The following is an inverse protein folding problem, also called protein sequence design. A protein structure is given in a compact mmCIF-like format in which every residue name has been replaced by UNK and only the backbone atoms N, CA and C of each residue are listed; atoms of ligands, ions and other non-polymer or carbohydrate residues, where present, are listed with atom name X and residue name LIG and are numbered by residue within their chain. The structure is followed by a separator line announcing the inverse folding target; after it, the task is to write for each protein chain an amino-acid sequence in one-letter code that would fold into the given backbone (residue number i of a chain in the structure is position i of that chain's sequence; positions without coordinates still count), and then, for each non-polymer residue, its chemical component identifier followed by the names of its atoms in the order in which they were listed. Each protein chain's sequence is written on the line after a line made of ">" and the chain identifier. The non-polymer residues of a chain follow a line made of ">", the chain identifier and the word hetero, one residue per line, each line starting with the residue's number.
data_IF_447826409899
#
_entry.id   IF_447826409899
#
_cell.length_a   1.000
_cell.length_b   1.000
_cell.length_c   1.000
_cell.angle_alpha   90.00
_cell.angle_beta   90.00
_cell.angle_gamma   90.00
#
_symmetry.space_group_name_H-M   'P 1'
#
loop_
_entity.id
_entity.type
_entity.pdbx_description
1 polymer ?
#
# COMPACT_ATOMS: atom_id res chain seq x y z
N UNK A 1 42.69 83.71 17.62
CA UNK A 1 42.84 83.42 18.87
C UNK A 1 41.60 82.40 19.37
N UNK A 2 42.33 81.11 19.78
CA UNK A 2 41.36 79.97 19.88
C UNK A 2 40.66 79.90 21.10
N UNK A 3 39.37 80.51 21.75
CA UNK A 3 38.55 80.66 22.51
C UNK A 3 38.27 79.30 23.29
N UNK A 4 39.12 79.29 24.79
CA UNK A 4 38.96 78.31 25.64
C UNK A 4 37.48 77.97 25.72
N UNK A 5 37.22 76.53 25.15
CA UNK A 5 35.46 76.11 25.89
C UNK A 5 35.56 76.39 27.27
N UNK A 6 34.72 77.23 27.67
CA UNK A 6 34.33 76.94 29.22
C UNK A 6 33.97 75.47 29.32
N UNK A 7 34.25 74.89 30.00
CA UNK A 7 33.65 73.74 30.75
C UNK A 7 33.04 73.74 32.11
N UNK A 8 31.46 73.63 32.38
CA UNK A 8 30.31 73.98 33.26
C UNK A 8 30.43 72.07 33.97
N UNK A 9 30.46 71.90 35.30
CA UNK A 9 30.59 71.08 35.74
C UNK A 9 28.52 70.29 36.27
N UNK A 10 28.88 69.03 35.91
CA UNK A 10 27.07 68.47 35.68
C UNK A 10 26.50 69.39 36.84
N UNK A 11 26.53 69.39 38.21
CA UNK A 11 26.21 70.01 39.71
C UNK A 11 25.91 71.45 39.19
N UNK A 12 26.24 71.94 38.43
CA UNK A 12 26.19 73.12 38.19
C UNK A 12 25.02 73.55 37.47
N UNK A 13 25.34 72.55 36.09
CA UNK A 13 24.31 72.28 34.94
C UNK A 13 22.70 72.06 35.31
N UNK A 14 23.07 71.00 36.34
CA UNK A 14 21.75 71.14 37.12
C UNK A 14 20.99 72.19 38.24
N UNK A 15 22.13 72.57 38.72
CA UNK A 15 21.35 73.67 39.58
C UNK A 15 20.90 74.99 38.79
N UNK A 16 21.29 75.44 37.77
CA UNK A 16 21.16 76.11 36.79
C UNK A 16 19.57 75.76 36.01
N UNK A 17 19.49 74.67 35.48
CA UNK A 17 18.47 73.96 34.92
C UNK A 17 17.35 73.73 35.87
N UNK A 18 17.23 73.15 37.15
CA UNK A 18 16.51 73.44 38.51
C UNK A 18 15.79 74.93 38.50
N UNK A 19 16.63 76.14 39.09
CA UNK A 19 16.00 76.76 38.93
C UNK A 19 15.40 78.01 37.65
N UNK A 20 15.66 77.23 36.33
CA UNK A 20 15.36 77.86 35.11
C UNK A 20 13.40 76.57 35.41
N UNK A 21 13.44 75.86 35.60
CA UNK A 21 12.29 75.01 35.75
C UNK A 21 11.53 75.97 36.72
N UNK A 22 11.92 76.46 37.89
CA UNK A 22 11.34 76.86 38.75
C UNK A 22 10.07 78.15 38.61
N UNK A 23 11.04 78.86 37.45
CA UNK A 23 10.13 79.84 36.41
C UNK A 23 10.12 81.15 36.96
N UNK A 24 10.70 81.64 38.16
CA UNK A 24 10.36 82.73 39.34
C UNK A 24 11.46 84.00 38.23
N UNK A 25 12.26 83.55 37.45
CA UNK A 25 13.40 84.82 36.80
C UNK A 25 13.39 84.24 34.89
N UNK A 26 13.58 85.24 34.53
CA UNK A 26 13.35 85.04 32.99
C UNK A 26 14.93 84.59 32.50
N UNK A 27 15.27 83.82 31.68
CA UNK A 27 16.15 83.29 30.84
C UNK A 27 17.76 84.25 31.23
N UNK A 28 17.03 85.53 30.92
CA UNK A 28 17.93 86.40 30.48
C UNK A 28 18.62 86.56 31.78
N UNK A 29 17.62 86.67 32.62
CA UNK A 29 18.32 87.13 34.22
C UNK A 29 18.80 85.82 34.45
N UNK A 30 18.83 84.93 34.51
CA UNK A 30 19.72 83.98 35.51
C UNK A 30 20.72 83.38 33.90
N UNK A 31 20.76 83.94 33.14
CA UNK A 31 22.14 84.07 32.01
C UNK A 31 22.69 84.50 32.86
N UNK A 32 22.47 86.20 33.18
CA UNK A 32 23.22 87.11 34.02
C UNK A 32 23.54 86.63 34.90
N UNK A 33 22.59 86.42 36.23
CA UNK A 33 23.15 85.87 37.43
C UNK A 33 24.33 84.74 37.46
N UNK A 34 24.03 83.86 36.30
CA UNK A 34 24.89 83.01 36.52
C UNK A 34 26.54 83.18 35.62
N UNK A 35 26.68 84.30 34.89
CA UNK A 35 27.37 84.82 33.89
C UNK A 35 27.73 84.08 32.71
N UNK A 36 26.42 83.24 32.01
CA UNK A 36 26.34 82.39 31.41
C UNK A 36 25.58 82.51 30.00
N UNK A 37 25.37 82.39 28.54
CA UNK A 37 24.91 82.57 28.02
C UNK A 37 23.42 81.95 27.72
N UNK A 38 22.49 82.94 27.31
CA UNK A 38 20.82 82.31 27.62
C UNK A 38 20.96 81.47 26.69
N UNK A 39 21.34 80.69 25.41
CA UNK A 39 20.82 80.09 24.85
C UNK A 39 21.70 78.46 25.55
N UNK A 40 22.65 78.65 26.60
CA UNK A 40 22.86 77.09 27.43
C UNK A 40 21.46 77.40 28.79
N UNK A 41 21.38 78.34 29.56
CA UNK A 41 19.75 78.01 30.16
C UNK A 41 19.13 77.44 29.61
N UNK A 42 18.44 77.17 28.27
CA UNK A 42 17.33 76.87 27.83
C UNK A 42 17.69 74.86 27.07
N UNK A 43 19.33 75.33 26.94
CA UNK A 43 19.12 73.97 26.17
C UNK A 43 19.26 73.19 27.61
N UNK A 44 20.01 73.27 28.93
CA UNK A 44 20.01 72.62 30.11
C UNK A 44 18.84 72.44 30.76
N UNK A 45 17.36 73.13 30.34
CA UNK A 45 16.32 72.83 31.35
C UNK A 45 16.06 71.92 30.31
N UNK A 46 15.71 71.90 28.89
CA UNK A 46 15.59 70.92 28.09
C UNK A 46 16.31 69.38 28.44
N UNK A 47 17.32 69.19 28.79
CA UNK A 47 18.39 68.04 28.95
C UNK A 47 17.97 67.70 30.38
N UNK A 48 18.10 68.61 31.42
CA UNK A 48 17.13 67.77 32.33
C UNK A 48 15.72 67.41 32.46
N UNK A 49 14.71 67.63 31.72
CA UNK A 49 13.61 67.48 31.62
C UNK A 49 13.38 66.44 30.81
N UNK A 50 14.16 65.86 29.96
CA UNK A 50 14.29 64.97 29.09
C UNK A 50 15.34 63.55 29.92
N UNK A 51 16.12 64.03 30.73
CA UNK A 51 16.99 63.08 31.33
C UNK A 51 16.16 62.57 32.56
N UNK A 52 15.84 63.41 33.88
CA UNK A 52 14.26 62.69 34.34
C UNK A 52 13.33 61.47 33.83
N UNK A 53 12.77 61.97 32.52
CA UNK A 53 12.00 60.39 32.19
C UNK A 53 12.86 59.36 31.87
N UNK A 54 14.55 59.71 31.46
CA UNK A 54 15.20 58.49 31.60
C UNK A 54 15.29 57.34 32.94
N UNK A 55 15.40 58.57 33.75
CA UNK A 55 15.65 57.73 35.31
C UNK A 55 14.62 57.53 35.92
N UNK A 56 13.66 58.01 35.95
CA UNK A 56 12.22 57.30 36.45
C UNK A 56 11.60 56.16 35.23
N UNK A 57 12.32 55.89 33.83
CA UNK A 57 11.55 54.30 33.10
C UNK A 57 12.69 53.07 33.57
N UNK A 58 13.49 52.99 33.96
CA UNK A 58 14.64 51.94 34.74
C UNK A 58 15.39 51.69 33.59
N UNK A 59 15.64 52.38 32.68
CA UNK A 59 16.67 51.73 31.42
C UNK A 59 17.86 53.12 31.75
N UNK A 60 18.73 52.67 32.39
CA UNK A 60 20.15 52.81 33.02
C UNK A 60 20.68 51.21 32.14
N UNK A 61 21.53 51.56 30.76
CA UNK A 61 22.31 50.55 30.19
C UNK A 61 23.20 49.86 30.79
N UNK A 62 22.62 48.05 30.74
CA UNK A 62 23.24 47.40 31.30
C UNK A 62 24.49 47.31 31.46
N UNK A 63 25.41 46.48 32.56
CA UNK A 63 26.86 46.50 32.45
C UNK A 63 27.22 44.96 31.46
N UNK A 64 28.52 45.42 31.12
CA UNK A 64 29.44 44.58 30.29
C UNK A 64 28.95 42.93 30.56
N UNK A 65 28.66 42.83 31.73
CA UNK A 65 29.20 41.45 32.41
C UNK A 65 27.75 40.98 32.05
N UNK A 66 26.90 41.53 31.54
CA UNK A 66 25.78 41.12 31.75
C UNK A 66 25.54 40.18 30.09
N UNK A 67 26.39 41.61 28.95
CA UNK A 67 26.11 40.98 27.38
C UNK A 67 27.50 39.45 27.47
N UNK A 68 28.37 39.80 28.12
CA UNK A 68 29.11 38.46 28.22
C UNK A 68 28.46 37.42 28.48
N UNK A 69 27.81 37.14 29.87
CA UNK A 69 26.73 35.84 30.01
C UNK A 69 25.99 35.57 29.26
N UNK A 70 25.28 36.41 28.30
CA UNK A 70 24.78 36.26 27.07
C UNK A 70 25.14 36.12 26.14
N UNK A 71 26.31 36.12 25.92
CA UNK A 71 27.01 36.02 24.39
C UNK A 71 27.45 34.32 24.54
N UNK A 72 27.70 33.89 26.12
CA UNK A 72 28.27 32.58 26.49
C UNK A 72 27.04 31.57 25.98
N UNK A 73 25.52 31.86 27.51
CA UNK A 73 24.37 31.35 26.66
C UNK A 73 24.14 30.84 25.57
N UNK A 74 24.48 31.79 24.40
CA UNK A 74 24.30 31.81 23.08
C UNK A 74 24.97 30.47 22.35
N UNK A 75 26.34 30.31 23.23
CA UNK A 75 27.00 29.70 22.68
C UNK A 75 26.64 28.52 23.16
N UNK A 76 26.60 28.13 24.14
CA UNK A 76 25.79 26.81 24.50
C UNK A 76 25.04 26.02 24.38
N UNK A 77 23.63 27.39 23.80
CA UNK A 77 22.75 27.21 22.99
C UNK A 77 23.13 26.35 21.65
N UNK A 78 23.79 27.06 20.79
CA UNK A 78 24.35 26.89 19.65
C UNK A 78 25.29 25.26 19.70
N UNK A 79 25.71 25.16 20.40
CA UNK A 79 26.53 23.93 21.45
C UNK A 79 25.39 22.88 21.11
N UNK A 80 24.22 22.55 22.15
CA UNK A 80 23.48 21.75 22.57
C UNK A 80 22.38 21.45 21.45
N UNK A 81 22.21 22.38 20.36
CA UNK A 81 21.13 22.06 19.07
C UNK A 81 22.32 21.43 18.25
N UNK A 82 23.86 21.58 17.85
CA UNK A 82 24.90 20.89 17.16
C UNK A 82 24.44 19.37 17.51
N UNK A 83 25.30 19.16 19.28
CA UNK A 83 25.23 17.69 19.84
C UNK A 83 23.47 17.17 19.55
N UNK A 84 22.09 17.84 19.83
CA UNK A 84 20.96 17.31 19.30
C UNK A 84 20.86 16.91 17.89
N UNK A 85 21.30 17.42 16.75
CA UNK A 85 21.41 16.97 15.49
C UNK A 85 22.60 15.96 15.28
N UNK A 86 23.83 16.00 15.78
CA UNK A 86 24.58 14.87 15.66
C UNK A 86 23.64 13.56 16.29
N UNK A 87 23.26 13.80 18.03
CA UNK A 87 22.86 12.36 18.24
C UNK A 87 21.50 11.97 17.67
N UNK A 88 20.73 13.00 16.78
CA UNK A 88 19.37 12.21 16.06
C UNK A 88 20.13 11.73 14.74
N UNK A 89 20.92 12.07 14.12
CA UNK A 89 21.63 11.38 12.77
C UNK A 89 22.57 9.83 13.56
N UNK A 90 22.74 10.22 14.68
CA UNK A 90 23.46 8.60 14.96
C UNK A 90 22.08 7.69 15.59
N UNK A 91 21.45 7.89 16.41
CA UNK A 91 19.87 7.49 16.73
C UNK A 91 19.36 6.61 15.49
N UNK A 92 19.30 7.82 14.38
CA UNK A 92 18.42 6.92 13.35
C UNK A 92 19.73 5.75 12.78
N UNK A 93 21.02 5.75 12.74
CA UNK A 93 21.44 4.81 12.34
C UNK A 93 21.41 3.54 13.26
N UNK A 94 21.47 4.14 14.50
CA UNK A 94 21.45 3.15 15.67
C UNK A 94 20.10 2.51 15.27
N UNK A 95 19.07 2.58 15.41
CA UNK A 95 17.15 2.47 14.98
C UNK A 95 16.90 1.46 13.48
N UNK A 96 18.27 1.48 12.54
CA UNK A 96 18.28 0.67 11.37
C UNK A 96 18.70 -0.60 11.79
N UNK A 97 19.36 -1.21 13.01
CA UNK A 97 20.07 -2.27 13.10
C UNK A 97 19.41 -2.67 13.62
N UNK A 98 19.35 -4.15 13.60
CA UNK A 98 19.16 -5.56 14.40
C UNK A 98 19.18 -5.07 15.42
N UNK A 99 18.25 -6.48 16.38
CA UNK A 99 17.97 -5.26 17.89
C UNK A 99 18.88 -6.49 18.77
N UNK A 100 19.37 -7.44 18.48
CA UNK A 100 20.92 -8.28 18.57
C UNK A 100 21.88 -7.43 19.08
N UNK A 101 22.07 -6.58 17.51
CA UNK A 101 23.28 -5.80 17.45
C UNK A 101 23.15 -4.85 18.51
N UNK A 102 22.20 -4.07 18.74
CA UNK A 102 21.74 -2.82 19.56
C UNK A 102 21.94 -3.03 21.07
N UNK A 103 21.64 -4.69 21.83
CA UNK A 103 22.16 -5.18 22.59
C UNK A 103 23.36 -5.33 23.29
N UNK A 104 24.28 -5.44 21.98
CA UNK A 104 25.65 -6.02 22.32
C UNK A 104 26.43 -4.25 22.55
N UNK A 105 25.61 -3.38 21.85
CA UNK A 105 26.06 -1.74 22.02
C UNK A 105 26.17 -1.40 23.92
N UNK A 106 24.85 -2.39 24.66
CA UNK A 106 24.62 -1.94 25.95
C UNK A 106 26.31 -2.04 26.81
N UNK A 107 26.48 -1.31 27.35
CA UNK A 107 27.41 -1.93 28.67
C UNK A 107 27.37 -1.36 29.77
N UNK A 108 26.83 -2.77 30.51
CA UNK A 108 26.34 -2.85 31.71
C UNK A 108 27.24 -1.89 32.59
N UNK A 109 28.44 -1.85 32.83
CA UNK A 109 29.57 -1.31 33.52
C UNK A 109 30.12 0.20 33.67
N UNK A 110 29.18 0.67 32.39
CA UNK A 110 29.31 2.09 32.25
C UNK A 110 29.62 2.80 33.18
N UNK A 111 30.27 3.75 33.12
CA UNK A 111 31.14 4.59 34.32
C UNK A 111 30.46 5.92 34.58
N UNK A 112 29.59 6.23 33.47
CA UNK A 112 28.67 7.42 33.65
C UNK A 112 27.15 7.02 33.17
N UNK A 113 26.46 6.13 32.28
CA UNK A 113 25.55 5.96 32.13
C UNK A 113 24.86 4.92 32.57
N UNK A 114 23.32 4.80 33.23
CA UNK A 114 22.67 3.79 33.60
C UNK A 114 22.48 2.78 32.15
N UNK A 115 22.39 1.37 32.72
CA UNK A 115 21.50 0.64 31.70
C UNK A 115 20.08 1.18 31.15
N UNK A 116 19.30 1.97 32.24
CA UNK A 116 18.42 2.47 31.47
C UNK A 116 18.89 3.79 30.22
N UNK A 117 19.52 4.46 30.56
CA UNK A 117 19.87 5.40 29.92
C UNK A 117 20.19 5.04 28.84
N UNK A 118 21.38 4.05 28.42
CA UNK A 118 22.20 3.08 27.74
C UNK A 118 20.77 2.57 26.49
N UNK A 119 20.09 1.62 27.10
CA UNK A 119 18.35 1.18 26.57
C UNK A 119 17.37 2.15 25.68
N UNK A 120 17.40 3.11 26.17
CA UNK A 120 16.96 4.51 25.62
C UNK A 120 17.78 5.24 24.37
N UNK A 121 18.87 5.40 24.60
CA UNK A 121 19.63 5.64 23.62
C UNK A 121 20.24 4.32 22.13
N UNK A 122 19.87 3.61 22.40
CA UNK A 122 19.72 2.13 21.60
C UNK A 122 18.66 2.03 20.99
N UNK A 123 17.32 2.88 21.62
CA UNK A 123 16.25 2.17 21.71
C UNK A 123 15.47 0.89 21.59
N UNK A 124 15.59 0.46 22.45
CA UNK A 124 15.40 -0.85 23.28
C UNK A 124 14.83 -0.73 24.66
N UNK A 125 13.95 -1.42 24.93
CA UNK A 125 13.24 -1.45 26.29
C UNK A 125 13.80 -2.22 27.07
N UNK A 126 13.88 -1.56 28.50
CA UNK A 126 15.19 -2.37 29.44
C UNK A 126 14.49 -3.98 29.57
N UNK A 127 13.27 -4.17 29.80
CA UNK A 127 12.44 -5.46 29.55
C UNK A 127 13.43 -6.37 28.43
N UNK A 128 13.61 -5.91 27.51
CA UNK A 128 13.52 -6.76 25.73
C UNK A 128 15.33 -6.91 26.23
N UNK A 129 16.42 -6.08 26.47
CA UNK A 129 17.67 -6.15 27.25
C UNK A 129 17.33 -7.42 28.15
N UNK A 130 16.71 -7.44 29.45
CA UNK A 130 16.98 -8.95 29.87
C UNK A 130 16.90 -10.20 30.04
N UNK A 131 15.69 -9.82 28.74
CA UNK A 131 14.84 -11.45 28.30
C UNK A 131 15.56 -12.02 27.36
N UNK A 132 16.02 -13.47 28.10
CA UNK A 132 17.00 -14.31 27.50
C UNK A 132 15.13 -15.16 26.91
N UNK A 133 15.55 -15.01 25.85
CA UNK A 133 14.73 -15.99 24.75
C UNK A 133 14.63 -17.61 25.14
N UNK A 134 13.93 -17.98 26.02
CA UNK A 134 13.42 -19.50 26.92
C UNK A 134 13.38 -20.17 24.81
N UNK A 135 14.50 -21.56 25.23
CA UNK A 135 14.09 -22.32 23.98
C UNK A 135 12.75 -22.79 23.67
N UNK A 136 12.54 -23.44 22.93
CA UNK A 136 11.18 -24.28 22.62
C UNK A 136 11.04 -25.36 23.84
N UNK A 137 10.23 -25.37 24.15
CA UNK A 137 9.61 -26.41 24.95
C UNK A 137 9.52 -27.52 24.38
N UNK A 138 9.68 -28.76 25.15
CA UNK A 138 9.52 -30.36 24.63
C UNK A 138 8.60 -30.27 23.83
N UNK A 139 7.39 -30.15 24.14
CA UNK A 139 5.82 -30.20 23.69
C UNK A 139 6.25 -29.66 22.09
N UNK A 140 6.56 -28.10 22.05
CA UNK A 140 6.85 -27.75 20.96
C UNK A 140 7.79 -28.69 19.65
N UNK A 141 8.93 -28.76 20.64
CA UNK A 141 10.01 -29.69 19.89
C UNK A 141 9.32 -30.99 19.08
N UNK A 142 8.53 -31.55 19.93
CA UNK A 142 7.78 -32.90 19.25
C UNK A 142 6.56 -32.35 18.93
N UNK A 143 5.74 -31.59 18.38
CA UNK A 143 4.96 -30.81 17.68
C UNK A 143 5.54 -30.85 16.19
N UNK A 144 6.92 -29.90 16.09
CA UNK A 144 7.85 -30.04 15.24
C UNK A 144 8.15 -30.70 14.67
N UNK A 145 8.87 -32.08 15.58
CA UNK A 145 9.11 -33.53 14.58
C UNK A 145 7.56 -34.16 13.72
N UNK A 146 6.16 -34.00 14.40
CA UNK A 146 4.76 -34.38 13.99
C UNK A 146 4.55 -33.63 12.55
N UNK A 147 4.64 -32.20 12.56
CA UNK A 147 5.22 -31.45 11.77
C UNK A 147 5.35 -31.80 10.68
N UNK A 148 7.13 -31.85 10.60
CA UNK A 148 7.84 -32.59 10.06
C UNK A 148 7.23 -33.97 8.55
N UNK A 149 7.26 -34.70 9.85
CA UNK A 149 6.90 -36.03 9.38
C UNK A 149 5.76 -35.88 8.39
N UNK A 150 4.42 -35.02 8.69
CA UNK A 150 3.14 -35.39 8.30
C UNK A 150 3.48 -34.26 7.12
N UNK A 151 4.51 -33.33 7.04
CA UNK A 151 4.24 -32.44 5.90
C UNK A 151 5.21 -33.09 4.63
N UNK A 152 5.83 -33.90 4.89
CA UNK A 152 6.52 -34.74 3.85
C UNK A 152 5.07 -35.65 2.95
N UNK A 153 4.52 -36.24 3.73
CA UNK A 153 3.21 -36.86 2.93
C UNK A 153 2.34 -35.67 2.74
N UNK A 154 2.42 -34.75 3.34
CA UNK A 154 1.17 -33.84 2.79
C UNK A 154 1.85 -32.19 2.42
N UNK A 155 2.86 -32.07 1.49
CA UNK A 155 3.57 -30.75 1.33
C UNK A 155 2.36 -29.74 1.09
N UNK A 156 0.99 -29.34 0.67
CA UNK A 156 0.16 -28.54 0.21
C UNK A 156 -0.48 -28.36 1.81
N UNK A 157 -0.31 -29.09 3.38
CA UNK A 157 -0.94 -28.73 3.88
C UNK A 157 -0.27 -27.29 4.58
N UNK A 158 -1.02 -25.97 4.26
CA UNK A 158 -0.88 -25.05 5.95
C UNK A 158 -1.22 -25.29 7.09
N UNK A 159 -0.69 -24.20 7.60
CA UNK A 159 -1.29 -24.16 9.19
C UNK A 159 -2.23 -24.74 9.69
N UNK A 160 -3.62 -24.10 8.82
CA UNK A 160 -5.06 -24.81 9.33
C UNK A 160 -5.24 -25.88 8.91
N UNK A 161 -4.67 -27.07 8.35
CA UNK A 161 -5.21 -28.42 8.22
C UNK A 161 -3.88 -29.25 8.66
N UNK A 162 -2.64 -28.36 8.97
CA UNK A 162 -1.75 -29.07 9.87
C UNK A 162 -2.47 -29.32 11.36
N UNK A 163 -2.69 -27.92 11.35
CA UNK A 163 -3.24 -27.95 13.50
C UNK A 163 -4.60 -28.39 13.17
N UNK A 164 -5.58 -28.99 12.32
CA UNK A 164 -6.58 -30.06 12.11
C UNK A 164 -6.42 -31.46 12.74
N UNK A 165 -5.08 -31.72 11.59
CA UNK A 165 -4.56 -33.00 11.89
C UNK A 165 -3.97 -33.41 12.98
N UNK A 166 -3.11 -32.54 13.71
CA UNK A 166 -2.65 -32.85 15.06
C UNK A 166 -3.70 -32.58 16.31
N UNK A 167 -4.48 -31.90 16.01
CA UNK A 167 -6.03 -32.24 16.80
C UNK A 167 -6.60 -33.68 16.71
N UNK A 168 -6.87 -34.18 15.63
CA UNK A 168 -6.81 -35.38 15.62
C UNK A 168 -6.30 -36.59 16.30
N UNK A 169 -4.62 -36.18 16.26
CA UNK A 169 -4.11 -37.09 16.77
C UNK A 169 -4.15 -36.82 18.46
N UNK A 170 -4.50 -36.07 19.12
CA UNK A 170 -4.85 -35.85 20.17
C UNK A 170 -4.49 -34.63 20.84
N UNK A 171 -3.84 -33.70 20.17
CA UNK A 171 -2.95 -32.59 20.59
C UNK A 171 -3.81 -31.44 20.89
N UNK A 172 -3.43 -30.33 21.55
CA UNK A 172 -4.37 -29.65 21.82
C UNK A 172 -3.81 -28.15 21.66
N UNK A 173 -3.61 -28.21 20.01
CA UNK A 173 -2.70 -26.49 19.24
C UNK A 173 -3.59 -25.72 18.58
N UNK A 174 -3.77 -24.64 18.68
CA UNK A 174 -4.02 -23.55 18.09
C UNK A 174 -3.46 -23.28 17.06
N UNK A 175 -3.89 -22.45 15.73
CA UNK A 175 -3.17 -22.99 14.51
C UNK A 175 -2.09 -21.47 13.99
N UNK A 176 -2.34 -20.50 15.57
CA UNK A 176 -1.14 -19.57 15.36
C UNK A 176 -0.15 -20.22 15.93
N UNK A 177 -0.18 -20.85 16.85
CA UNK A 177 1.02 -21.64 17.00
C UNK A 177 1.72 -22.74 16.07
N UNK A 178 0.96 -23.36 15.33
CA UNK A 178 1.57 -24.45 13.94
C UNK A 178 1.69 -23.25 13.02
N UNK A 179 1.39 -22.42 12.64
CA UNK A 179 1.96 -21.21 11.87
C UNK A 179 3.28 -21.20 12.23
N UNK A 180 3.78 -20.88 13.73
CA UNK A 180 4.98 -20.07 14.44
C UNK A 180 6.13 -21.45 14.25
N UNK A 181 5.34 -22.67 14.10
CA UNK A 181 6.57 -23.55 14.39
C UNK A 181 6.86 -24.15 12.80
N UNK A 182 5.76 -24.35 12.09
CA UNK A 182 6.45 -24.26 10.41
C UNK A 182 6.97 -23.29 10.28
N UNK A 183 6.88 -22.22 10.31
CA UNK A 183 7.56 -20.64 9.81
C UNK A 183 9.32 -21.06 10.79
N UNK A 184 9.11 -21.30 11.14
CA UNK A 184 10.40 -21.46 12.31
C UNK A 184 11.59 -22.79 11.64
N UNK A 185 10.70 -23.80 11.21
CA UNK A 185 10.95 -24.79 10.20
C UNK A 185 11.44 -24.33 9.00
N UNK A 186 11.31 -23.36 8.64
CA UNK A 186 11.22 -22.91 7.17
C UNK A 186 10.18 -24.10 6.40
N UNK A 187 9.17 -24.57 6.72
CA UNK A 187 7.89 -25.29 5.51
C UNK A 187 7.16 -24.19 5.69
N UNK A 188 7.09 -24.13 4.27
CA UNK A 188 6.02 -23.39 3.38
C UNK A 188 5.27 -24.61 2.12
N UNK A 189 3.99 -24.48 2.72
CA UNK A 189 3.46 -25.31 2.02
C UNK A 189 3.27 -25.15 0.61
N UNK A 190 3.15 -26.14 -0.61
CA UNK A 190 3.60 -26.39 -1.76
C UNK A 190 1.62 -25.60 -2.20
N UNK A 191 1.21 -24.68 -2.50
CA UNK A 191 0.12 -23.84 -3.20
C UNK A 191 0.26 -23.44 -4.29
N UNK A 192 -0.70 -22.96 -5.02
CA UNK A 192 -0.91 -21.87 -6.14
C UNK A 192 -0.87 -20.44 -5.19
N UNK A 193 -0.09 -19.58 -5.29
CA UNK A 193 -0.13 -18.15 -4.57
C UNK A 193 -1.36 -17.63 -5.32
N UNK A 194 -2.54 -17.10 -4.24
CA UNK A 194 -3.22 -16.26 -4.93
C UNK A 194 -2.98 -15.06 -5.46
N UNK A 195 -2.16 -14.84 -7.17
CA UNK A 195 -2.43 -13.63 -7.86
C UNK A 195 -1.21 -14.28 -9.27
N UNK A 196 -1.30 -14.66 -10.09
CA UNK A 196 -0.97 -14.76 -11.41
C UNK A 196 -1.20 -13.62 -12.33
N UNK A 197 -1.52 -12.85 -11.92
CA UNK A 197 -1.84 -11.50 -12.52
C UNK A 197 -2.31 -9.75 -11.87
N UNK A 198 -1.39 -9.34 -12.22
CA UNK A 198 -1.16 -7.41 -11.91
C UNK A 198 -2.19 -6.90 -12.67
N UNK A 199 -3.54 -5.96 -12.20
CA UNK A 199 -4.13 -5.36 -12.99
C UNK A 199 -3.25 -4.26 -13.73
N UNK A 200 -3.22 -4.48 -14.97
CA UNK A 200 -2.65 -3.22 -15.50
C UNK A 200 -3.78 -2.21 -15.51
N UNK A 201 -2.89 -1.15 -14.75
CA UNK A 201 -3.48 0.29 -14.43
C UNK A 201 -4.80 1.12 -15.55
N UNK A 202 -4.28 1.11 -17.16
CA UNK A 202 -4.58 1.73 -18.06
C UNK A 202 -5.95 0.50 -18.51
N UNK A 203 -6.12 -0.35 -18.21
CA UNK A 203 -7.46 -1.06 -19.10
C UNK A 203 -8.94 -0.53 -18.33
N UNK A 204 -9.42 -0.42 -19.70
CA UNK A 204 -10.64 0.33 -19.11
C UNK A 204 -11.46 -0.60 -18.46
N UNK A 205 -12.12 -1.00 -17.21
CA UNK A 205 -12.94 -1.72 -16.47
C UNK A 205 -14.42 -1.27 -17.29
N UNK A 206 -15.21 -2.53 -17.59
CA UNK A 206 -16.52 -2.41 -17.87
C UNK A 206 -17.83 -2.53 -17.28
N UNK A 207 -18.69 -1.81 -16.78
CA UNK A 207 -20.07 -2.01 -15.88
C UNK A 207 -20.23 -3.65 -15.83
N UNK A 208 -20.95 -4.41 -14.92
CA UNK A 208 -21.41 -5.69 -14.79
C UNK A 208 -23.00 -5.24 -15.00
N UNK A 209 -23.35 -6.16 -16.58
CA UNK A 209 -24.44 -5.80 -16.73
C UNK A 209 -25.43 -6.97 -16.76
N UNK A 210 -24.97 -7.73 -16.00
CA UNK A 210 -26.01 -9.49 -15.90
C UNK A 210 -26.57 -9.47 -14.84
N UNK A 211 -26.75 -8.10 -14.21
CA UNK A 211 -27.91 -8.06 -12.84
C UNK A 211 -29.04 -8.16 -13.08
N UNK A 212 -29.94 -8.89 -12.46
CA UNK A 212 -31.70 -9.26 -12.46
C UNK A 212 -31.80 -9.32 -14.13
N UNK A 213 -30.77 -10.13 -14.87
CA UNK A 213 -30.89 -10.48 -16.21
C UNK A 213 -31.41 -11.48 -16.31
N UNK A 214 -32.78 -11.93 -16.83
CA UNK A 214 -33.10 -13.05 -17.64
C UNK A 214 -32.60 -13.58 -18.94
N UNK A 215 -31.88 -14.36 -19.07
CA UNK A 215 -31.03 -15.34 -19.84
C UNK A 215 -31.79 -16.18 -19.99
N UNK A 216 -32.85 -16.29 -21.31
CA UNK A 216 -33.72 -17.23 -21.51
C UNK A 216 -33.70 -17.59 -23.46
N UNK A 217 -32.79 -16.63 -24.18
CA UNK A 217 -33.18 -17.06 -25.69
C UNK A 217 -31.17 -17.36 -25.98
N UNK A 218 -30.64 -17.98 -26.80
CA UNK A 218 -29.32 -17.96 -27.64
C UNK A 218 -29.06 -16.35 -28.08
N UNK A 219 -27.72 -16.40 -27.85
CA UNK A 219 -26.84 -14.88 -28.49
C UNK A 219 -27.74 -13.75 -27.16
N UNK A 220 -28.12 -13.91 -26.43
CA UNK A 220 -28.57 -12.84 -25.29
C UNK A 220 -26.97 -12.27 -24.63
N UNK A 221 -27.05 -13.41 -24.27
CA UNK A 221 -25.44 -13.33 -23.54
C UNK A 221 -24.36 -14.82 -23.91
N UNK A 222 -23.47 -13.60 -24.19
CA UNK A 222 -21.76 -15.28 -24.59
C UNK A 222 -20.78 -14.39 -23.58
N UNK A 223 -20.53 -15.70 -22.82
CA UNK A 223 -18.88 -15.66 -22.42
C UNK A 223 -18.39 -16.54 -22.87
N UNK A 224 -16.67 -15.72 -22.00
CA UNK A 224 -15.03 -15.89 -22.68
C UNK A 224 -14.19 -16.39 -21.26
N UNK A 225 -13.43 -17.41 -21.51
CA UNK A 225 -12.80 -17.60 -20.04
C UNK A 225 -11.52 -18.52 -21.29
N UNK A 226 -10.44 -18.40 -20.35
CA UNK A 226 -9.16 -19.20 -20.17
C UNK A 226 -8.69 -20.01 -19.36
N UNK A 227 -8.43 -21.47 -19.96
CA UNK A 227 -7.71 -22.02 -19.24
C UNK A 227 -6.79 -22.92 -19.55
N UNK A 228 -5.76 -23.55 -18.18
CA UNK A 228 -4.59 -24.26 -18.49
C UNK A 228 -5.27 -25.53 -18.68
N UNK A 229 -4.26 -26.22 -19.70
CA UNK A 229 -4.74 -27.84 -20.24
C UNK A 229 -3.15 -28.74 -19.58
N UNK A 230 -2.90 -29.28 -18.51
CA UNK A 230 -1.90 -30.15 -18.50
C UNK A 230 -1.47 -30.62 -19.43
N UNK A 231 -0.31 -31.32 -20.17
CA UNK A 231 0.38 -31.88 -21.14
C UNK A 231 1.22 -32.84 -20.52
N UNK A 232 1.65 -33.50 -21.13
CA UNK A 232 2.64 -34.79 -21.01
C UNK A 232 4.19 -33.84 -20.62
N UNK A 233 4.32 -32.90 -21.17
CA UNK A 233 5.26 -32.00 -21.53
C UNK A 233 5.01 -30.32 -21.30
N UNK A 234 4.99 -29.52 -19.62
CA UNK A 234 3.95 -28.45 -20.12
C UNK A 234 2.56 -28.23 -19.43
N UNK A 235 2.10 -27.24 -20.36
CA UNK A 235 1.06 -26.65 -20.56
C UNK A 235 0.36 -25.79 -21.54
N UNK A 236 -0.85 -26.26 -22.19
CA UNK A 236 -1.12 -25.09 -23.08
C UNK A 236 -2.31 -24.63 -22.60
N UNK A 237 -2.93 -23.03 -23.59
CA UNK A 237 -4.09 -22.79 -22.84
C UNK A 237 -4.92 -22.59 -23.91
N UNK A 238 -6.63 -23.03 -23.12
CA UNK A 238 -7.55 -23.05 -23.95
C UNK A 238 -8.27 -21.99 -23.86
N UNK A 239 -9.01 -21.31 -24.67
CA UNK A 239 -10.07 -20.15 -24.52
C UNK A 239 -11.32 -20.93 -25.77
N UNK A 240 -12.48 -20.60 -24.81
CA UNK A 240 -13.90 -20.85 -25.42
C UNK A 240 -14.76 -19.50 -25.38
N UNK A 241 -15.62 -19.49 -26.22
CA UNK A 241 -16.28 -18.49 -26.32
C UNK A 241 -18.13 -19.27 -25.91
N UNK A 242 -18.93 -19.01 -24.80
CA UNK A 242 -20.05 -20.05 -25.20
C UNK A 242 -21.25 -19.05 -25.14
N UNK A 243 -22.06 -19.65 -25.89
CA UNK A 243 -23.56 -19.22 -25.68
C UNK A 243 -23.95 -19.55 -23.85
N UNK A 244 -24.51 -18.68 -23.31
CA UNK A 244 -25.07 -18.77 -21.97
C UNK A 244 -26.41 -19.25 -21.47
N UNK A 245 -26.84 -19.46 -22.84
CA UNK A 245 -28.80 -19.33 -22.56
C UNK A 245 -28.71 -20.67 -22.72
N UNK A 246 -27.78 -21.48 -23.46
CA UNK A 246 -28.01 -23.13 -24.45
C UNK A 246 -26.39 -23.66 -23.69
N UNK A 247 -25.36 -23.21 -23.16
CA UNK A 247 -24.74 -23.67 -22.93
C UNK A 247 -23.63 -24.08 -23.87
N UNK A 248 -24.06 -23.77 -25.14
CA UNK A 248 -23.12 -24.41 -26.52
C UNK A 248 -21.63 -23.54 -26.83
N UNK A 249 -20.77 -24.14 -26.69
CA UNK A 249 -19.62 -23.75 -26.85
C UNK A 249 -19.71 -23.46 -28.37
N UNK A 250 -19.56 -21.83 -29.03
CA UNK A 250 -19.38 -21.58 -30.45
C UNK A 250 -18.51 -21.26 -30.94
N UNK A 251 -17.30 -21.50 -30.42
CA UNK A 251 -15.80 -21.49 -30.54
C UNK A 251 -14.43 -21.55 -29.91
N UNK A 252 -13.49 -22.27 -30.25
CA UNK A 252 -12.59 -22.73 -29.06
C UNK A 252 -11.36 -22.19 -29.87
N UNK A 253 -10.20 -22.07 -29.60
CA UNK A 253 -8.69 -22.08 -29.78
C UNK A 253 -7.84 -22.11 -29.08
N UNK A 254 -6.66 -22.94 -29.13
CA UNK A 254 -5.55 -23.55 -28.47
C UNK A 254 -4.14 -22.68 -28.38
N UNK A 255 -3.95 -22.09 -27.28
CA UNK A 255 -2.67 -21.50 -27.80
C UNK A 255 -1.28 -21.72 -26.77
N UNK A 256 0.06 -21.78 -27.49
CA UNK A 256 1.34 -22.09 -26.29
C UNK A 256 1.50 -20.71 -25.80
N UNK A 257 0.90 -19.82 -26.00
CA UNK A 257 1.52 -18.50 -25.09
C UNK A 257 0.27 -17.86 -24.44
N UNK A 258 -0.13 -17.08 -23.76
CA UNK A 258 -1.29 -16.22 -23.50
C UNK A 258 -1.89 -14.99 -23.99
N UNK A 259 -1.29 -14.70 -25.19
CA UNK A 259 -1.30 -13.60 -26.09
C UNK A 259 -2.91 -12.81 -26.38
N UNK A 260 -3.26 -11.90 -26.76
CA UNK A 260 -4.29 -11.70 -26.76
C UNK A 260 -4.74 -12.19 -28.20
N UNK A 261 -4.07 -12.61 -28.74
CA UNK A 261 -4.40 -13.02 -30.42
C UNK A 261 -5.35 -13.95 -30.47
N UNK A 262 -5.21 -15.30 -29.77
CA UNK A 262 -6.33 -16.31 -29.98
C UNK A 262 -7.28 -16.07 -29.43
N UNK A 263 -7.40 -14.84 -28.14
CA UNK A 263 -8.92 -14.40 -28.10
C UNK A 263 -9.21 -13.38 -28.70
N UNK A 264 -8.52 -13.13 -29.80
CA UNK A 264 -9.30 -12.07 -31.33
C UNK A 264 -9.92 -13.35 -32.25
N UNK A 265 -8.93 -14.11 -31.96
CA UNK A 265 -9.26 -15.43 -33.26
C UNK A 265 -10.79 -16.28 -32.68
N UNK A 266 -11.32 -16.60 -31.38
CA UNK A 266 -11.86 -17.66 -31.19
C UNK A 266 -13.28 -16.32 -31.18
N UNK A 267 -13.05 -14.70 -30.72
CA UNK A 267 -14.22 -13.94 -30.95
C UNK A 267 -15.09 -13.75 -32.35
N UNK A 268 -13.62 -13.70 -33.44
CA UNK A 268 -14.00 -13.20 -34.71
C UNK A 268 -14.65 -14.11 -35.20
N UNK A 269 -13.97 -15.72 -35.22
CA UNK A 269 -14.96 -16.75 -35.56
C UNK A 269 -16.23 -17.17 -35.31
N UNK A 270 -16.59 -16.88 -33.77
CA UNK A 270 -17.63 -16.97 -33.20
C UNK A 270 -19.12 -16.14 -33.53
N UNK A 271 -18.60 -14.32 -33.87
CA UNK A 271 -19.28 -13.90 -34.80
C UNK A 271 -19.75 -13.60 -35.81
N UNK A 272 -18.28 -14.16 -36.72
CA UNK A 272 -18.64 -14.88 -38.18
C UNK A 272 -19.84 -16.08 -37.95
N UNK A 273 -19.43 -17.02 -37.48
CA UNK A 273 -20.23 -17.79 -37.57
C UNK A 273 -21.95 -17.96 -36.75
N UNK A 274 -22.20 -17.46 -35.72
CA UNK A 274 -23.24 -17.49 -34.69
C UNK A 274 -23.77 -15.53 -35.14
N UNK A 275 -23.75 -14.61 -35.51
CA UNK A 275 -24.38 -13.55 -35.54
C UNK A 275 -23.14 -12.92 -34.12
N UNK A 276 -23.84 -11.72 -33.70
CA UNK A 276 -23.72 -10.88 -32.62
C UNK A 276 -24.19 -11.06 -31.05
N UNK A 277 -23.20 -11.16 -30.23
CA UNK A 277 -24.65 -11.43 -28.88
C UNK A 277 -25.13 -9.83 -28.28
N UNK A 278 -25.90 -9.59 -27.36
CA UNK A 278 -26.25 -8.32 -27.15
C UNK A 278 -25.70 -7.87 -25.82
N UNK A 279 -24.67 -8.82 -25.22
CA UNK A 279 -23.73 -8.93 -23.99
C UNK A 279 -22.69 -9.67 -24.06
N UNK A 280 -21.55 -9.50 -24.20
CA UNK A 280 -20.82 -10.33 -23.82
C UNK A 280 -19.78 -10.08 -22.34
N UNK A 281 -19.60 -11.45 -21.64
CA UNK A 281 -19.37 -11.63 -20.07
C UNK A 281 -18.25 -11.68 -19.83
N UNK A 282 -16.52 -11.33 -19.30
CA UNK A 282 -16.00 -11.67 -19.06
C UNK A 282 -15.53 -11.60 -17.68
N UNK A 283 -14.11 -12.19 -17.42
CA UNK A 283 -13.50 -11.65 -16.10
C UNK A 283 -12.52 -10.60 -16.17
N UNK A 284 -11.70 -10.04 -15.39
CA UNK A 284 -10.98 -8.71 -15.54
C UNK A 284 -9.45 -9.21 -15.62
N UNK A 285 -9.61 -10.41 -16.74
CA UNK A 285 -8.11 -10.68 -17.57
C UNK A 285 -7.46 -9.73 -18.18
N UNK A 286 -6.07 -9.38 -17.92
CA UNK A 286 -5.59 -8.72 -19.14
C UNK A 286 -5.73 -8.85 -20.99
N UNK A 287 -6.59 -10.18 -21.11
CA UNK A 287 -6.73 -10.44 -22.28
C UNK A 287 -7.74 -9.55 -22.97
N UNK A 288 -9.02 -10.29 -21.82
CA UNK A 288 -10.51 -9.60 -21.90
C UNK A 288 -10.46 -8.36 -21.62
N UNK A 289 -9.84 -7.28 -21.07
CA UNK A 289 -9.36 -5.78 -20.87
C UNK A 289 -8.28 -5.27 -21.85
N UNK A 290 -8.24 -5.78 -22.86
CA UNK A 290 -6.91 -5.31 -23.50
C UNK A 290 -8.18 -4.42 -24.87
N UNK A 291 -7.52 -3.28 -24.98
CA UNK A 291 -7.90 -2.32 -26.16
C UNK A 291 -8.12 -3.00 -27.49
N UNK A 292 -7.93 -4.12 -27.70
CA UNK A 292 -7.62 -4.88 -29.32
C UNK A 292 -9.13 -5.91 -28.80
N UNK A 293 -9.60 -6.38 -28.01
CA UNK A 293 -10.28 -7.28 -27.77
C UNK A 293 -11.65 -6.21 -27.29
N UNK A 294 -11.60 -5.71 -26.58
CA UNK A 294 -12.54 -4.62 -26.05
C UNK A 294 -13.20 -3.68 -27.27
N UNK A 295 -11.86 -3.39 -28.44
CA UNK A 295 -12.52 -1.98 -29.93
C UNK A 295 -13.31 -3.28 -30.84
N UNK A 296 -12.95 -4.77 -30.80
CA UNK A 296 -13.92 -5.41 -31.69
C UNK A 296 -15.15 -5.73 -30.95
N UNK A 297 -15.54 -6.22 -29.61
CA UNK A 297 -16.91 -5.89 -29.46
C UNK A 297 -17.30 -4.67 -29.55
N UNK A 298 -16.41 -3.85 -29.95
CA UNK A 298 -17.69 -2.25 -30.13
C UNK A 298 -17.56 -1.62 -31.18
N UNK A 299 -16.86 -2.73 -32.18
CA UNK A 299 -17.04 -1.95 -33.37
C UNK A 299 -18.52 -3.18 -33.96
N UNK A 300 -18.31 -4.47 -33.43
CA UNK A 300 -19.32 -5.16 -33.74
C UNK A 300 -20.66 -5.21 -33.15
N UNK A 301 -21.12 -4.00 -32.14
CA UNK A 301 -22.06 -3.46 -31.57
C UNK A 301 -22.45 -4.06 -30.38
N UNK A 302 -21.77 -4.49 -29.73
CA UNK A 302 -21.69 -5.50 -28.30
C UNK A 302 -21.18 -4.97 -27.10
N UNK A 303 -22.14 -5.15 -26.16
CA UNK A 303 -22.46 -4.73 -24.53
C UNK A 303 -21.38 -5.59 -23.88
N UNK A 304 -19.91 -4.83 -23.32
CA UNK A 304 -19.55 -5.29 -22.97
C UNK A 304 -19.74 -5.39 -21.25
N UNK A 305 -19.25 -6.77 -20.74
CA UNK A 305 -19.71 -7.34 -19.04
C UNK A 305 -18.37 -7.24 -18.50
N UNK A 306 -18.31 -6.90 -17.40
CA UNK A 306 -16.96 -7.16 -17.26
C UNK A 306 -17.29 -7.76 -15.12
N UNK A 307 -16.70 -9.14 -15.28
CA UNK A 307 -17.38 -9.79 -13.44
C UNK A 307 -16.56 -8.45 -12.32
N UNK A 308 -17.30 -8.17 -11.64
CA UNK A 308 -16.46 -7.51 -10.77
C UNK A 308 -15.60 -8.39 -9.22
N UNK A 309 -14.63 -7.94 -8.85
CA UNK A 309 -14.50 -9.03 -7.46
C UNK A 309 -15.40 -9.98 -6.72
N UNK A 310 -15.62 -11.00 -6.94
CA UNK A 310 -16.24 -11.15 -5.65
C UNK A 310 -17.75 -12.64 -6.27
N UNK A 311 -18.19 -12.06 -7.59
CA UNK A 311 -19.22 -12.18 -8.58
C UNK A 311 -18.82 -13.79 -9.37
N UNK A 312 -18.58 -14.84 -8.56
CA UNK A 312 -18.28 -15.92 -8.73
C UNK A 312 -19.12 -16.81 -9.89
N UNK A 313 -20.71 -16.75 -8.98
CA UNK A 313 -22.48 -17.40 -10.39
C UNK A 313 -21.58 -16.82 -11.54
N UNK A 314 -21.59 -15.73 -12.17
CA UNK A 314 -21.48 -15.60 -13.71
C UNK A 314 -20.16 -15.94 -14.57
N UNK A 315 -19.75 -17.02 -13.97
CA UNK A 315 -18.65 -17.95 -14.54
C UNK A 315 -18.57 -18.99 -14.39
N UNK A 316 -19.91 -19.34 -13.36
CA UNK A 316 -20.34 -20.84 -13.00
C UNK A 316 -20.13 -21.71 -14.04
N UNK A 317 -21.10 -21.49 -15.27
CA UNK A 317 -21.14 -22.14 -16.12
C UNK A 317 -19.63 -22.75 -17.32
N UNK A 318 -19.17 -21.35 -17.87
CA UNK A 318 -17.30 -22.02 -18.08
C UNK A 318 -16.81 -23.01 -17.28
N UNK A 319 -16.92 -22.63 -16.02
CA UNK A 319 -15.77 -23.35 -15.06
C UNK A 319 -16.71 -24.71 -14.81
N UNK A 320 -17.93 -24.58 -15.09
CA UNK A 320 -18.34 -26.14 -15.25
C UNK A 320 -18.02 -27.09 -16.52
N UNK A 321 -18.46 -26.20 -17.64
CA UNK A 321 -17.32 -26.61 -19.06
C UNK A 321 -16.20 -26.81 -18.99
N UNK A 322 -15.16 -26.20 -18.30
CA UNK A 322 -13.80 -26.83 -17.73
C UNK A 322 -13.50 -27.87 -16.89
N UNK A 323 -14.61 -28.26 -15.79
CA UNK A 323 -14.22 -29.73 -14.95
C UNK A 323 -15.00 -30.59 -16.01
N UNK A 324 -15.79 -30.29 -16.78
CA UNK A 324 -16.30 -31.73 -17.98
C UNK A 324 -15.48 -32.13 -18.47
N UNK A 325 -14.56 -30.64 -19.21
CA UNK A 325 -13.76 -31.12 -20.15
C UNK A 325 -12.52 -31.80 -19.93
N UNK A 326 -12.45 -31.41 -18.92
CA UNK A 326 -10.73 -31.63 -18.20
C UNK A 326 -11.06 -33.65 -17.32
N UNK A 327 -12.09 -33.55 -16.81
CA UNK A 327 -12.90 -35.01 -16.75
C UNK A 327 -13.01 -35.46 -17.26
N UNK A 328 -13.72 -35.25 -18.54
CA UNK A 328 -14.44 -36.39 -19.58
C UNK A 328 -13.21 -36.40 -21.14
N UNK A 329 -11.66 -35.54 -20.77
CA UNK A 329 -11.30 -35.71 -22.17
C UNK A 329 -9.90 -35.43 -21.74
N UNK A 330 -9.09 -34.27 -21.17
CA UNK A 330 -7.74 -33.97 -20.71
C UNK A 330 -7.26 -35.06 -19.63
N UNK A 331 -7.54 -35.48 -18.30
CA UNK A 331 -7.53 -36.38 -17.65
C UNK A 331 -7.36 -37.81 -18.16
N UNK A 332 -8.50 -38.07 -18.99
CA UNK A 332 -8.19 -39.75 -19.56
C UNK A 332 -7.39 -39.64 -20.78
N UNK A 333 -6.69 -39.12 -21.01
CA UNK A 333 -5.99 -38.90 -22.35
C UNK A 333 -4.55 -38.07 -21.78
N UNK A 334 -3.66 -39.33 -21.96
CA UNK A 334 -2.12 -38.68 -21.77
C UNK A 334 -2.08 -37.87 -23.23
N UNK A 335 -2.36 -36.38 -23.95
CA UNK A 335 -2.27 -36.12 -24.66
C UNK A 335 -0.32 -35.65 -24.70
N UNK A 336 0.68 -35.58 -26.05
CA UNK A 336 1.91 -35.96 -26.03
C UNK A 336 2.18 -34.47 -27.08
N UNK A 337 1.41 -34.29 -28.02
CA UNK A 337 1.66 -32.98 -29.04
C UNK A 337 0.14 -32.03 -28.98
N UNK A 338 0.32 -31.09 -29.28
CA UNK A 338 -0.61 -30.06 -29.47
C UNK A 338 -1.49 -30.58 -30.64
N UNK A 339 -0.95 -31.03 -31.37
CA UNK A 339 -2.16 -31.44 -32.68
C UNK A 339 -2.95 -32.89 -32.16
N UNK A 340 -2.53 -33.77 -31.51
CA UNK A 340 -3.54 -34.47 -30.90
C UNK A 340 -4.63 -33.53 -29.88
N UNK A 341 -3.65 -33.40 -28.68
CA UNK A 341 -4.92 -32.00 -28.32
C UNK A 341 -5.83 -31.70 -28.96
N UNK A 342 -5.68 -30.89 -29.77
CA UNK A 342 -6.50 -30.28 -30.99
C UNK A 342 -7.62 -31.34 -30.56
N UNK A 343 -7.26 -32.33 -31.90
CA UNK A 343 -8.11 -33.65 -32.23
C UNK A 343 -8.62 -33.96 -31.18
N UNK A 344 -8.22 -34.48 -29.90
CA UNK A 344 -9.06 -34.73 -29.00
C UNK A 344 -10.08 -33.80 -28.65
N UNK A 345 -10.02 -32.54 -28.03
CA UNK A 345 -10.30 -31.21 -27.61
C UNK A 345 -11.43 -31.30 -28.91
N UNK A 346 -11.55 -31.35 -30.12
CA UNK A 346 -12.60 -31.18 -31.26
C UNK A 346 -14.13 -32.11 -31.09
N UNK A 347 -13.25 -33.45 -30.68
CA UNK A 347 -14.32 -34.48 -30.73
C UNK A 347 -15.11 -34.55 -29.37
N UNK A 348 -14.45 -33.69 -28.46
CA UNK A 348 -15.38 -33.85 -26.85
C UNK A 348 -15.92 -32.70 -27.03
N UNK A 349 -15.65 -31.35 -27.94
CA UNK A 349 -16.50 -29.70 -27.77
C UNK A 349 -17.73 -30.61 -28.66
N UNK A 350 -17.51 -31.39 -29.80
CA UNK A 350 -18.84 -31.98 -30.88
C UNK A 350 -19.64 -32.56 -30.17
N UNK A 351 -18.87 -33.49 -29.65
CA UNK A 351 -19.84 -34.94 -28.29
C UNK A 351 -20.76 -34.05 -27.62
N UNK A 352 -20.08 -32.55 -26.88
CA UNK A 352 -20.25 -32.09 -25.60
C UNK A 352 -21.69 -31.23 -26.44
N UNK A 353 -21.58 -30.46 -27.71
CA UNK A 353 -22.33 -29.73 -28.13
C UNK A 353 -23.91 -30.62 -28.86
N UNK A 354 -23.75 -31.25 -28.92
CA UNK A 354 -24.17 -32.50 -30.14
C UNK A 354 -25.23 -33.38 -29.65
N UNK A 355 -24.34 -34.04 -28.30
CA UNK A 355 -24.91 -35.26 -27.51
C UNK A 355 -25.00 -35.58 -26.28
N UNK A 356 -24.33 -34.75 -25.69
CA UNK A 356 -23.67 -34.91 -24.03
C UNK A 356 -25.67 -34.12 -23.24
N UNK A 357 -26.22 -34.38 -22.77
CA UNK A 357 -27.73 -34.08 -21.90
C UNK A 357 -26.75 -33.09 -21.10
N UNK A 358 -28.00 -31.93 -20.55
CA UNK A 358 -27.36 -30.97 -19.67
C UNK A 358 -29.02 -31.14 -18.56
N UNK A 359 -29.12 -31.81 -17.64
CA UNK A 359 -29.69 -31.29 -16.96
C UNK A 359 -30.46 -29.51 -16.72
N UNK A 360 -29.32 -28.72 -16.65
CA UNK A 360 -29.94 -27.13 -16.64
C UNK A 360 -30.24 -26.87 -17.97
N UNK A 361 -30.92 -28.00 -19.10
CA UNK A 361 -31.57 -27.38 -20.03
C UNK A 361 -32.82 -28.92 -20.58
N UNK A 362 -33.05 -29.11 -19.19
CA UNK A 362 -34.16 -30.13 -19.05
C UNK A 362 -33.57 -31.33 -20.10
N UNK A 363 -32.65 -31.72 -20.33
CA UNK A 363 -32.15 -33.22 -20.69
C UNK A 363 -31.61 -32.70 -22.23
N UNK A 364 -31.98 -31.75 -22.67
CA UNK A 364 -31.88 -31.26 -24.21
C UNK A 364 -30.06 -31.44 -23.69
N UNK A 365 -29.47 -31.28 -25.49
CA UNK A 365 -27.94 -30.81 -25.66
C UNK A 365 -27.97 -29.73 -25.80
N UNK A 366 -26.42 -29.02 -25.88
CA UNK A 366 -26.72 -27.66 -26.28
C UNK A 366 -27.20 -27.11 -27.77
N UNK A 367 -26.54 -28.22 -28.34
CA UNK A 367 -27.48 -27.33 -29.86
C UNK A 367 -28.60 -27.64 -30.42
N UNK A 368 -29.15 -28.98 -29.53
CA UNK A 368 -30.97 -28.35 -29.48
C UNK A 368 -31.69 -27.53 -28.26
N UNK A 369 -30.91 -26.70 -27.99
CA UNK A 369 -31.59 -25.96 -26.82
C UNK A 369 -31.04 -24.39 -27.74
N UNK A 370 -29.90 -24.69 -28.79
CA UNK A 370 -29.36 -23.27 -29.68
C UNK A 370 -30.22 -23.17 -30.69
N UNK A 371 -30.73 -24.34 -31.45
CA UNK A 371 -31.79 -24.22 -32.92
C UNK A 371 -33.22 -24.23 -32.57
N UNK A 372 -33.45 -24.95 -31.56
CA UNK A 372 -35.19 -24.94 -30.68
C UNK A 372 -35.53 -23.48 -30.58
N UNK A 373 -34.57 -22.16 -30.39
CA UNK A 373 -35.22 -21.49 -29.81
C UNK A 373 -34.55 -20.32 -30.70
N UNK A 374 -33.81 -20.83 -32.07
CA UNK A 374 -33.79 -19.76 -33.34
C UNK A 374 -34.63 -19.85 -34.45
N UNK A 375 -35.55 -21.14 -34.45
CA UNK A 375 -36.91 -21.34 -35.39
C UNK A 375 -37.62 -20.60 -34.47
N UNK A 376 -37.82 -20.23 -33.26
CA UNK A 376 -39.02 -19.47 -32.54
C UNK A 376 -38.83 -18.24 -32.96
N UNK A 377 -37.86 -17.06 -33.65
CA UNK A 377 -37.54 -16.14 -33.37
C UNK A 377 -38.02 -16.04 -35.06
N UNK A 378 -37.81 -16.95 -35.81
CA UNK A 378 -38.27 -16.39 -37.74
C UNK A 378 -39.58 -17.02 -37.30
N UNK A 379 -40.52 -17.66 -36.62
CA UNK A 379 -41.76 -17.64 -36.63
C UNK A 379 -42.30 -16.15 -36.06
N UNK A 380 -42.03 -15.26 -35.39
CA UNK A 380 -42.46 -14.54 -35.04
C UNK A 380 -42.09 -12.98 -35.52
#
# INVERSE_FOLDING_TARGET
>A
MTGKRTRYSADFKAKVALEALRGELTTAQLAAKHGIHQTMVGEWKRQAMEGLTAVFSGKAAAPESAKAAEAEVDKLHAKIGQLLVERDFLAKGVRSMSLDRRRQMIEPAHPHLSVVRQCELVSISRSGFYHRPAGETALNLELMRLIDAQFLETPWYGSRQMARHLRREGYVVGRKRIRRLMAKMGLAPIYQRPRTTVPNPEHRVFPYLLRDLVIDHPNRVWCADITYLPMRRGFLYLVAVMDWATRKVLSWRVSNTMEVEFCLEVLEEALARFGRPEIFNTDQGSQFTSPRFTGLLQQAGVRISMDGRGRWMDNVFIERLWRSLKYECVYLHAFETGSELRAGLSKWIDYYNTRRPHSGLDGSTPDEAYGANAVTKLAA
#
